data_IF_365694469106
#
_entry.id   IF_365694469106
#
_cell.length_a   1.000
_cell.length_b   1.000
_cell.length_c   1.000
_cell.angle_alpha   90.00
_cell.angle_beta   90.00
_cell.angle_gamma   90.00
#
_symmetry.space_group_name_H-M   'P 1'
#
loop_
_entity.id
_entity.type
_entity.pdbx_description
1 polymer ?
#
# COMPACT_ATOMS: atom_id res chain seq x y z
N UNK A 1 -28.46 -11.21 -11.87
CA UNK A 1 -28.08 -10.20 -12.36
C UNK A 1 -27.57 -8.93 -11.42
N UNK A 2 -28.28 -9.19 -10.26
CA UNK A 2 -28.00 -8.43 -8.97
C UNK A 2 -26.87 -8.72 -8.28
N UNK A 3 -26.17 -9.85 -8.17
CA UNK A 3 -25.48 -10.69 -7.55
C UNK A 3 -24.02 -10.08 -8.33
N UNK A 4 -23.73 -10.06 -9.96
CA UNK A 4 -22.68 -9.99 -10.03
C UNK A 4 -21.78 -8.43 -10.14
N UNK A 5 -22.96 -7.66 -9.92
CA UNK A 5 -22.78 -6.33 -9.69
C UNK A 5 -21.77 -5.34 -8.41
N UNK A 6 -22.70 -6.18 -7.43
CA UNK A 6 -21.58 -6.33 -5.95
C UNK A 6 -20.15 -7.29 -6.19
N UNK A 7 -20.13 -8.35 -6.61
CA UNK A 7 -18.84 -8.36 -6.69
C UNK A 7 -17.58 -7.65 -7.14
N UNK A 8 -17.90 -6.74 -8.60
CA UNK A 8 -16.99 -5.99 -9.45
C UNK A 8 -16.68 -4.72 -7.80
N UNK A 9 -18.02 -4.15 -7.36
CA UNK A 9 -18.13 -3.02 -6.68
C UNK A 9 -17.29 -3.59 -5.44
N UNK A 10 -17.17 -4.42 -4.42
CA UNK A 10 -16.16 -5.07 -3.94
C UNK A 10 -14.61 -4.84 -4.36
N UNK A 11 -14.60 -5.38 -5.43
CA UNK A 11 -13.08 -5.08 -5.99
C UNK A 11 -12.86 -4.25 -6.14
N UNK A 12 -13.46 -3.27 -6.63
CA UNK A 12 -13.40 -1.88 -7.11
C UNK A 12 -12.93 -1.16 -5.57
N UNK A 13 -13.76 -1.00 -4.48
CA UNK A 13 -13.72 -1.03 -3.18
C UNK A 13 -11.94 -1.32 -2.83
N UNK A 14 -11.75 -2.40 -2.72
CA UNK A 14 -10.25 -2.63 -2.34
C UNK A 14 -9.30 -2.05 -3.39
N UNK A 15 -9.32 -2.04 -4.57
CA UNK A 15 -8.38 -1.40 -5.28
C UNK A 15 -8.11 0.12 -4.78
N UNK A 16 -9.62 0.66 -4.71
CA UNK A 16 -9.67 2.09 -4.08
C UNK A 16 -8.80 2.73 -2.63
N UNK A 17 -9.21 1.22 -1.95
CA UNK A 17 -8.26 1.70 -0.08
C UNK A 17 -6.78 1.12 -0.85
N UNK A 18 -6.00 0.04 -1.61
CA UNK A 18 -5.21 0.25 -1.51
C UNK A 18 -4.60 1.62 -2.48
N UNK A 19 -4.94 2.53 -3.38
CA UNK A 19 -4.55 3.28 -3.92
C UNK A 19 -4.56 4.10 -2.69
N UNK A 20 -5.93 4.81 -2.12
CA UNK A 20 -5.33 5.81 -0.89
C UNK A 20 -4.40 5.42 -0.24
N UNK A 21 -4.88 4.20 0.37
CA UNK A 21 -3.27 3.63 1.16
C UNK A 21 -1.87 4.27 0.69
N UNK A 22 -1.56 3.66 -0.63
CA UNK A 22 -0.21 4.11 -1.03
C UNK A 22 -0.33 5.84 -1.73
N UNK A 23 -1.37 6.35 -2.01
CA UNK A 23 -1.20 7.73 -2.19
C UNK A 23 -0.76 8.70 -0.86
N UNK A 24 -1.59 7.72 0.43
CA UNK A 24 -1.39 9.01 1.76
C UNK A 24 0.44 8.31 2.13
N UNK A 25 0.71 7.08 1.90
CA UNK A 25 2.10 6.93 2.63
C UNK A 25 3.11 7.82 1.70
N UNK A 26 2.68 8.13 0.57
CA UNK A 26 3.74 8.65 -0.50
C UNK A 26 3.40 10.51 0.02
N UNK A 27 2.05 10.63 -0.16
CA UNK A 27 2.09 12.16 0.77
C UNK A 27 2.84 12.47 2.44
N UNK A 28 2.49 11.37 2.64
CA UNK A 28 3.24 11.56 3.95
C UNK A 28 5.15 11.70 3.89
N UNK A 29 5.67 10.69 2.83
CA UNK A 29 7.02 10.35 2.69
C UNK A 29 7.73 11.77 2.30
N UNK A 30 6.64 12.39 1.36
CA UNK A 30 7.54 13.51 1.02
C UNK A 30 7.23 15.00 2.17
N UNK A 31 6.08 15.05 2.83
CA UNK A 31 6.16 15.57 3.91
C UNK A 31 7.59 15.44 5.20
N UNK A 32 7.58 14.54 5.14
CA UNK A 32 8.80 13.73 6.42
C UNK A 32 10.47 14.09 5.41
N UNK A 33 10.22 14.25 3.97
CA UNK A 33 11.71 14.77 3.67
C UNK A 33 11.63 16.20 4.25
N UNK A 34 10.85 17.53 4.42
CA UNK A 34 10.47 18.63 4.70
C UNK A 34 11.01 18.80 6.22
N UNK A 35 10.30 17.87 7.19
CA UNK A 35 10.93 17.98 8.77
C UNK A 35 12.19 17.69 8.58
N UNK A 36 12.95 16.60 7.92
CA UNK A 36 14.14 16.39 8.59
C UNK A 36 15.14 17.71 7.94
N UNK A 37 14.99 18.50 7.25
CA UNK A 37 15.09 19.35 6.29
C UNK A 37 15.56 20.72 7.57
N UNK A 38 14.32 20.84 7.96
CA UNK A 38 14.05 21.75 9.30
C UNK A 38 14.34 21.30 10.22
N UNK A 39 14.63 20.25 11.00
CA UNK A 39 15.49 19.27 12.09
C UNK A 39 16.84 19.82 11.75
N UNK A 40 17.67 18.87 10.46
CA UNK A 40 19.18 19.53 10.16
C UNK A 40 19.39 21.10 10.06
N UNK A 41 18.11 22.19 10.03
CA UNK A 41 18.70 23.74 9.49
C UNK A 41 18.80 23.91 11.09
N UNK A 42 18.13 23.57 12.13
CA UNK A 42 17.67 23.74 13.37
C UNK A 42 19.20 23.37 14.16
N UNK A 43 19.66 22.21 13.90
CA UNK A 43 21.06 21.22 14.46
C UNK A 43 22.23 22.15 14.07
N UNK A 44 22.23 22.53 12.40
CA UNK A 44 23.21 23.11 12.44
C UNK A 44 23.45 24.80 13.16
N UNK A 45 22.68 25.23 12.98
CA UNK A 45 22.27 26.48 14.46
C UNK A 45 23.38 26.42 16.16
N UNK A 46 23.26 25.02 16.40
CA UNK A 46 24.31 24.67 16.89
C UNK A 46 25.55 24.70 16.37
N UNK A 47 26.21 24.04 15.52
CA UNK A 47 26.98 24.29 15.31
C UNK A 47 28.07 25.53 14.72
N UNK A 48 26.82 26.58 14.09
CA UNK A 48 27.34 28.04 13.87
C UNK A 48 27.40 28.63 14.91
N UNK A 49 26.85 28.17 15.99
CA UNK A 49 26.84 29.10 17.21
C UNK A 49 28.27 28.57 18.16
N UNK A 50 28.87 27.71 18.17
CA UNK A 50 30.22 27.04 18.05
C UNK A 50 30.76 27.88 17.02
N UNK A 51 30.93 27.29 16.04
CA UNK A 51 31.73 27.82 14.94
C UNK A 51 32.12 29.55 15.49
N UNK A 52 31.28 30.31 15.45
CA UNK A 52 31.08 31.87 16.35
C UNK A 52 32.32 32.11 16.95
N UNK A 53 32.00 30.88 18.42
CA UNK A 53 32.81 30.67 19.65
C UNK A 53 33.95 30.46 19.57
N UNK A 54 34.58 29.79 18.61
CA UNK A 54 36.00 29.45 18.04
C UNK A 54 36.62 30.55 17.00
N UNK A 55 35.58 30.93 16.52
CA UNK A 55 36.57 32.58 15.71
C UNK A 55 36.49 33.20 16.66
N UNK A 56 35.70 33.95 17.75
CA UNK A 56 36.32 34.45 18.63
C UNK A 56 37.49 34.34 19.33
N UNK A 57 37.74 33.16 19.33
CA UNK A 57 39.08 32.67 20.21
C UNK A 57 40.21 33.06 19.90
N UNK A 58 39.97 32.51 18.24
CA UNK A 58 41.65 32.36 16.96
C UNK A 58 41.43 34.02 16.84
N UNK A 59 40.43 35.09 16.80
CA UNK A 59 40.78 36.46 17.10
C UNK A 59 41.35 37.14 18.22
N UNK A 60 41.25 36.71 19.32
CA UNK A 60 41.76 36.97 19.99
C UNK A 60 43.39 36.57 20.30
N UNK A 61 43.55 35.32 20.02
CA UNK A 61 44.77 34.22 20.11
C UNK A 61 46.05 35.45 19.18
N UNK A 62 45.28 35.45 17.70
CA UNK A 62 45.94 35.01 16.87
C UNK A 62 45.61 37.06 15.93
N UNK A 63 45.28 38.07 17.14
CA UNK A 63 45.33 39.26 16.49
C UNK A 63 44.56 40.01 15.46
N UNK A 64 43.37 39.26 15.65
CA UNK A 64 42.19 39.64 14.62
C UNK A 64 41.92 39.36 13.52
N UNK A 65 43.33 38.51 13.14
CA UNK A 65 43.67 37.47 11.45
C UNK A 65 42.16 37.39 11.39
N UNK A 66 41.56 37.02 11.95
CA UNK A 66 39.93 35.66 11.64
C UNK A 66 38.79 37.11 11.13
N UNK A 67 38.92 38.24 11.91
CA UNK A 67 37.74 38.40 11.89
C UNK A 67 36.75 38.88 11.09
N UNK A 68 37.29 38.97 9.74
CA UNK A 68 36.75 38.70 8.39
C UNK A 68 35.31 37.44 8.89
N UNK A 69 36.31 36.48 8.93
CA UNK A 69 35.66 34.81 9.32
C UNK A 69 34.96 34.99 9.96
N UNK A 70 34.62 35.28 11.17
CA UNK A 70 33.82 35.75 12.41
C UNK A 70 32.59 35.92 12.00
N UNK A 71 32.58 37.39 11.77
CA UNK A 71 31.62 38.16 11.20
C UNK A 71 30.84 37.36 10.07
N UNK A 72 31.76 36.90 8.96
CA UNK A 72 30.88 36.36 8.15
C UNK A 72 30.26 35.03 8.92
N UNK A 73 30.64 34.41 9.72
CA UNK A 73 30.49 33.16 10.48
C UNK A 73 28.48 33.65 11.59
N UNK A 74 28.77 34.56 11.59
CA UNK A 74 27.62 35.41 12.34
C UNK A 74 26.46 35.83 11.81
N UNK A 75 27.03 36.47 10.28
CA UNK A 75 25.51 36.95 9.36
C UNK A 75 25.18 35.56 9.08
N UNK A 76 26.02 34.61 8.40
CA UNK A 76 25.45 33.15 8.08
C UNK A 76 24.35 32.40 9.08
N UNK A 77 25.12 32.53 10.65
CA UNK A 77 24.26 32.06 11.81
C UNK A 77 22.54 32.96 12.12
N UNK A 78 23.02 34.65 12.01
CA UNK A 78 21.56 34.89 11.68
C UNK A 78 20.87 35.16 11.00
N UNK A 79 21.22 35.47 9.80
CA UNK A 79 20.54 35.04 8.06
C UNK A 79 19.45 33.24 8.36
N UNK A 80 20.36 32.46 8.67
CA UNK A 80 19.45 31.21 8.27
C UNK A 80 18.82 30.96 10.07
N UNK A 81 18.99 31.63 10.89
CA UNK A 81 17.85 31.66 11.96
C UNK A 81 16.67 32.05 11.62
N UNK A 82 16.43 33.47 10.83
CA UNK A 82 15.99 34.21 10.57
C UNK A 82 14.54 33.34 9.68
N UNK A 83 15.38 32.61 8.88
CA UNK A 83 14.87 31.62 7.38
C UNK A 83 13.83 30.13 8.38
N UNK A 84 14.91 29.88 9.72
CA UNK A 84 13.46 28.76 10.39
C UNK A 84 12.66 29.66 11.05
N UNK A 85 12.78 30.58 11.07
CA UNK A 85 11.57 31.57 12.04
C UNK A 85 10.61 32.17 10.96
N UNK A 86 10.53 32.05 10.16
CA UNK A 86 10.16 32.52 9.11
C UNK A 86 9.32 31.19 8.09
N UNK A 87 10.30 30.12 8.35
CA UNK A 87 9.42 28.51 8.30
C UNK A 87 8.10 28.41 9.27
N UNK A 88 8.61 28.32 10.32
CA UNK A 88 7.55 28.20 11.58
C UNK A 88 6.17 28.95 11.21
N UNK A 89 6.56 30.63 11.55
CA UNK A 89 5.54 31.58 10.74
C UNK A 89 4.15 30.91 9.99
N UNK A 90 5.22 30.67 8.75
CA UNK A 90 4.27 29.96 7.89
C UNK A 90 3.36 28.62 7.78
N UNK A 91 3.75 27.92 8.79
CA UNK A 91 3.46 26.66 9.26
C UNK A 91 2.11 26.88 10.51
N UNK A 92 2.44 28.13 11.42
CA UNK A 92 1.63 27.87 12.61
C UNK A 92 0.55 28.48 13.18
N UNK A 93 -0.45 28.49 11.41
CA UNK A 93 -1.88 29.43 11.41
C UNK A 93 -2.57 28.31 12.60
N UNK A 94 -2.22 27.25 12.79
CA UNK A 94 -3.17 26.73 13.46
C UNK A 94 -2.85 25.89 14.67
N UNK A 95 -1.55 25.89 15.18
CA UNK A 95 -0.70 24.76 16.57
C UNK A 95 -0.18 25.87 17.74
N UNK A 96 -0.35 24.91 18.35
CA UNK A 96 -0.06 25.52 20.16
C UNK A 96 1.72 25.33 20.09
N UNK A 97 2.01 24.19 19.41
CA UNK A 97 3.24 23.98 19.74
C UNK A 97 4.32 24.89 19.19
N UNK A 98 3.64 25.07 17.84
CA UNK A 98 4.57 25.85 16.99
C UNK A 98 4.37 27.10 17.32
N UNK A 99 3.76 27.77 18.29
CA UNK A 99 3.60 29.21 18.85
C UNK A 99 4.86 29.21 20.41
N UNK A 100 5.00 27.81 20.76
CA UNK A 100 6.29 27.64 21.58
C UNK A 100 7.30 27.68 21.39
N UNK A 101 7.34 26.73 20.39
CA UNK A 101 8.75 26.74 18.93
C UNK A 101 9.37 27.76 19.05
N UNK A 102 8.35 28.83 18.10
CA UNK A 102 8.33 30.31 17.65
C UNK A 102 8.91 31.53 18.95
N UNK A 103 8.47 31.33 20.26
CA UNK A 103 9.02 32.20 20.79
C UNK A 103 10.21 31.71 21.68
N UNK A 104 10.80 30.58 21.69
CA UNK A 104 11.77 29.80 21.99
C UNK A 104 13.14 30.56 20.71
N UNK A 105 12.47 30.28 19.45
CA UNK A 105 13.39 30.77 18.73
C UNK A 105 13.52 31.81 18.09
N UNK A 106 12.00 33.24 19.15
CA UNK A 106 12.55 34.86 19.04
C UNK A 106 13.61 34.68 20.48
N UNK A 107 13.80 34.37 21.13
CA UNK A 107 14.66 34.23 22.07
C UNK A 107 16.06 34.29 22.17
N UNK A 108 16.27 33.23 21.17
CA UNK A 108 17.20 32.46 20.69
C UNK A 108 18.11 33.76 19.84
N UNK A 109 17.18 34.39 18.88
CA UNK A 109 17.60 35.11 17.82
C UNK A 109 18.24 36.52 18.74
N UNK A 110 17.10 36.95 20.10
CA UNK A 110 18.11 37.98 21.01
C UNK A 110 19.42 37.83 21.85
N UNK A 111 19.42 36.66 21.59
CA UNK A 111 21.32 36.08 21.77
C UNK A 111 22.16 36.78 20.75
N UNK A 112 21.69 36.10 19.06
CA UNK A 112 22.69 36.31 18.55
C UNK A 112 22.58 37.86 18.36
N UNK A 113 21.46 38.23 18.42
CA UNK A 113 21.72 40.06 17.93
C UNK A 113 22.54 40.41 19.27
N UNK A 114 22.70 39.79 20.41
CA UNK A 114 23.47 40.56 21.19
C UNK A 114 24.78 40.52 21.41
N UNK A 115 25.22 39.07 20.66
CA UNK A 115 26.62 38.94 19.87
C UNK A 115 26.85 39.76 19.09
N UNK A 116 26.25 40.04 18.14
CA UNK A 116 26.11 41.00 16.97
C UNK A 116 26.61 42.39 17.47
N UNK A 117 25.77 42.94 18.79
CA UNK A 117 25.86 44.06 19.41
C UNK A 117 27.63 44.67 19.65
N UNK A 118 27.77 43.48 20.56
CA UNK A 118 29.06 43.10 21.42
C UNK A 118 30.16 43.17 20.13
N UNK A 119 29.99 42.15 19.21
CA UNK A 119 30.97 41.97 18.49
C UNK A 119 31.18 43.43 18.12
N UNK A 120 30.05 44.10 17.11
CA UNK A 120 30.17 45.35 15.87
C UNK A 120 30.58 46.85 16.81
N UNK A 121 30.36 46.74 18.42
CA UNK A 121 30.91 48.09 19.07
C UNK A 121 31.91 47.81 19.77
N UNK A 122 32.82 46.64 19.76
CA UNK A 122 34.14 46.45 20.11
C UNK A 122 35.46 46.51 19.21
N UNK A 123 36.95 47.28 19.66
CA UNK A 123 37.16 48.19 18.40
C UNK A 123 38.58 46.87 18.53
N UNK A 124 38.46 45.93 19.23
CA UNK A 124 39.40 44.78 19.06
C UNK A 124 38.68 43.47 19.80
N UNK A 125 38.63 42.55 19.50
CA UNK A 125 38.32 41.44 20.10
C UNK A 125 39.09 40.88 20.85
N UNK A 126 38.88 41.42 22.28
CA UNK A 126 40.44 40.60 23.82
C UNK A 126 38.94 39.88 24.41
N UNK A 127 40.11 39.33 25.53
CA UNK A 127 39.59 38.47 26.78
C UNK A 127 38.03 38.55 27.70
N UNK A 128 37.82 40.11 27.48
CA UNK A 128 36.26 40.62 27.68
C UNK A 128 35.85 40.23 26.80
N UNK A 129 35.63 40.51 25.68
CA UNK A 129 34.33 40.00 24.57
C UNK A 129 34.63 38.59 24.08
N UNK A 130 35.50 37.96 24.38
CA UNK A 130 35.42 36.55 24.18
C UNK A 130 34.71 35.95 25.42
N UNK A 131 34.90 36.09 26.74
CA UNK A 131 34.13 35.61 27.64
C UNK A 131 32.44 35.77 27.63
N UNK A 132 32.27 37.36 27.44
CA UNK A 132 30.68 37.62 27.14
C UNK A 132 30.28 36.88 26.07
N UNK A 133 31.04 36.75 24.92
CA UNK A 133 30.37 35.69 23.34
C UNK A 133 30.41 34.52 24.37
N UNK A 134 31.73 33.92 24.63
CA UNK A 134 31.10 32.35 25.11
C UNK A 134 29.72 32.24 26.34
N UNK A 135 29.71 33.15 27.13
CA UNK A 135 28.34 32.91 27.74
C UNK A 135 27.11 32.75 27.17
N UNK A 136 27.18 33.99 26.22
CA UNK A 136 25.79 34.13 25.51
C UNK A 136 25.44 32.95 24.51
N UNK A 137 27.19 31.94 24.25
CA UNK A 137 27.06 30.74 22.86
C UNK A 137 26.57 29.56 24.02
N UNK A 138 26.99 29.69 25.55
CA UNK A 138 26.62 28.73 26.25
C UNK A 138 25.23 28.66 26.89
N UNK A 139 24.45 30.07 26.59
CA UNK A 139 22.91 30.16 27.06
C UNK A 139 22.47 29.33 26.12
N UNK A 140 22.71 30.26 24.81
CA UNK A 140 22.03 29.69 23.32
C UNK A 140 21.60 27.98 23.44
N UNK A 141 22.61 27.14 22.89
CA UNK A 141 22.86 25.42 23.33
C UNK A 141 21.96 25.39 23.41
N UNK A 142 21.30 25.07 25.04
CA UNK A 142 20.57 24.55 25.79
C UNK A 142 19.18 24.73 24.91
N UNK A 143 18.74 26.05 24.53
CA UNK A 143 17.33 26.62 24.27
C UNK A 143 17.20 26.00 22.98
N UNK A 144 18.57 26.31 21.70
CA UNK A 144 18.49 25.10 20.82
C UNK A 144 18.39 23.63 20.60
N UNK A 145 18.73 22.91 21.69
CA UNK A 145 18.33 21.34 21.82
C UNK A 145 17.36 21.64 22.05
N UNK A 146 16.06 22.27 22.57
CA UNK A 146 15.01 22.21 23.10
C UNK A 146 13.83 22.28 21.91
N UNK A 147 14.71 23.33 21.12
CA UNK A 147 13.96 23.75 20.03
C UNK A 147 13.80 22.26 18.66
N UNK A 148 15.23 21.63 18.57
CA UNK A 148 15.66 20.62 17.51
C UNK A 148 14.80 19.41 18.69
N UNK A 149 14.78 18.83 19.53
CA UNK A 149 13.69 17.92 20.61
C UNK A 149 11.73 18.13 19.96
N UNK A 150 11.62 19.25 19.74
CA UNK A 150 10.46 19.71 19.48
C UNK A 150 10.26 19.45 18.13
N UNK A 151 10.93 19.34 17.13
CA UNK A 151 10.85 19.60 15.81
C UNK A 151 11.03 17.65 15.53
N UNK A 152 11.78 17.11 16.08
CA UNK A 152 11.96 15.36 16.36
C UNK A 152 10.72 14.73 16.67
N UNK A 153 9.90 15.78 17.90
CA UNK A 153 9.17 15.05 18.53
C UNK A 153 7.92 15.06 17.31
N UNK A 154 7.68 16.69 17.54
CA UNK A 154 6.41 16.52 16.32
C UNK A 154 6.74 15.79 14.68
N UNK A 155 8.29 14.91 14.39
CA UNK A 155 8.29 14.30 13.02
C UNK A 155 7.92 13.16 13.99
N UNK A 156 8.36 12.45 15.09
CA UNK A 156 7.83 11.20 15.30
C UNK A 156 6.21 11.27 15.62
N UNK A 157 5.48 12.40 15.97
CA UNK A 157 3.85 12.02 16.69
C UNK A 157 3.49 11.94 14.92
N UNK A 158 3.59 12.56 13.54
CA UNK A 158 3.72 12.48 12.75
C UNK A 158 3.25 11.21 12.32
N UNK A 159 4.41 10.45 11.99
CA UNK A 159 4.63 9.15 11.71
C UNK A 159 3.98 7.95 13.00
N UNK A 160 3.74 8.61 13.71
CA UNK A 160 3.25 7.24 14.74
C UNK A 160 2.06 7.72 14.08
N UNK A 161 1.49 8.62 13.98
CA UNK A 161 0.07 8.78 13.66
C UNK A 161 -0.10 7.70 12.10
N UNK A 162 0.60 8.27 11.08
CA UNK A 162 0.28 7.42 9.66
C UNK A 162 0.45 6.12 9.78
N UNK A 163 1.33 5.56 11.01
CA UNK A 163 1.42 4.00 11.37
C UNK A 163 0.20 3.38 11.88
N UNK A 164 -0.65 4.12 12.64
CA UNK A 164 -1.82 3.46 13.07
C UNK A 164 -3.06 4.06 12.29
N UNK A 165 -2.78 4.68 11.29
CA UNK A 165 -4.05 4.62 9.76
C UNK A 165 -3.35 3.84 9.16
N UNK A 166 -2.22 3.33 8.53
CA UNK A 166 -1.90 2.49 7.88
C UNK A 166 -2.51 1.02 8.20
N UNK A 167 -2.18 0.41 9.52
CA UNK A 167 -2.43 -0.74 10.42
C UNK A 167 -4.24 -0.47 10.20
N UNK A 168 -4.76 0.36 10.47
CA UNK A 168 -6.09 0.56 10.38
C UNK A 168 -6.98 0.01 9.23
N UNK A 169 -6.13 0.62 7.97
CA UNK A 169 -6.15 0.21 6.48
C UNK A 169 -6.50 -1.03 6.40
N UNK A 170 -5.36 -2.03 6.90
CA UNK A 170 -4.77 -2.70 6.38
C UNK A 170 -6.20 -3.82 7.22
N UNK A 171 -6.51 -3.83 8.03
CA UNK A 171 -7.47 -4.13 8.90
C UNK A 171 -8.86 -4.39 8.00
N UNK A 172 -9.05 -3.14 7.63
CA UNK A 172 -10.66 -2.87 6.73
C UNK A 172 -10.14 -3.37 5.46
N UNK A 173 -9.18 -4.01 4.78
CA UNK A 173 -8.70 -4.20 3.45
C UNK A 173 -8.97 -6.07 3.56
N UNK A 174 -8.40 -6.50 5.07
CA UNK A 174 -8.44 -7.91 5.44
C UNK A 174 -9.74 -8.28 5.58
N UNK A 175 -10.74 -7.65 6.55
CA UNK A 175 -11.90 -7.79 6.63
C UNK A 175 -12.98 -8.32 5.10
N UNK A 176 -12.73 -6.87 4.30
CA UNK A 176 -13.01 -7.11 3.26
C UNK A 176 -12.47 -8.63 2.39
N UNK A 177 -11.47 -8.46 2.41
CA UNK A 177 -11.40 -9.79 1.32
C UNK A 177 -11.55 -10.64 2.45
N UNK A 178 -11.78 -11.51 3.14
CA UNK A 178 -12.38 -12.02 3.99
C UNK A 178 -13.41 -12.55 3.72
N UNK A 179 -14.74 -11.47 3.57
CA UNK A 179 -16.70 -11.16 3.41
C UNK A 179 -15.91 -11.89 2.15
N UNK A 180 -15.27 -11.50 1.03
CA UNK A 180 -15.24 -11.98 -0.42
C UNK A 180 -14.98 -13.48 -0.05
N UNK A 181 -13.96 -13.96 0.66
CA UNK A 181 -13.54 -15.36 0.47
C UNK A 181 -14.92 -16.22 0.97
N UNK A 182 -15.34 -16.09 1.93
CA UNK A 182 -16.63 -16.28 2.63
C UNK A 182 -18.03 -16.95 1.51
N UNK A 183 -17.90 -15.41 0.70
CA UNK A 183 -19.39 -15.94 -0.36
C UNK A 183 -18.54 -16.71 -1.46
N UNK A 184 -17.77 -16.51 -1.53
CA UNK A 184 -16.89 -17.35 -3.17
C UNK A 184 -16.72 -18.77 -2.91
N UNK A 185 -16.29 -19.24 -1.67
CA UNK A 185 -16.14 -20.78 -1.39
C UNK A 185 -17.58 -21.12 -1.21
N UNK A 186 -18.47 -21.28 -0.82
CA UNK A 186 -19.76 -22.14 -0.93
C UNK A 186 -20.26 -22.25 -2.75
N UNK A 187 -19.60 -20.87 -3.68
CA UNK A 187 -20.42 -20.56 -4.52
C UNK A 187 -19.85 -21.71 -5.62
N UNK A 188 -18.09 -21.53 -5.63
CA UNK A 188 -17.25 -22.53 -6.32
C UNK A 188 -17.71 -23.94 -6.33
N UNK A 189 -17.74 -24.30 -4.69
CA UNK A 189 -18.04 -25.62 -4.46
C UNK A 189 -19.32 -26.06 -4.91
N UNK A 190 -20.37 -25.42 -5.02
CA UNK A 190 -21.51 -25.64 -5.49
C UNK A 190 -21.66 -25.78 -7.02
N UNK A 191 -20.54 -24.77 -7.69
CA UNK A 191 -20.32 -25.45 -9.46
C UNK A 191 -19.46 -26.47 -9.46
N UNK A 192 -18.39 -26.76 -8.99
CA UNK A 192 -17.96 -28.23 -8.71
C UNK A 192 -18.73 -29.49 -8.14
N UNK A 193 -19.73 -29.17 -7.85
CA UNK A 193 -20.79 -30.35 -7.53
C UNK A 193 -21.81 -30.34 -8.60
N UNK A 194 -22.05 -29.44 -9.41
CA UNK A 194 -22.63 -29.23 -10.11
C UNK A 194 -21.76 -30.26 -11.24
N UNK A 195 -20.40 -29.64 -11.96
CA UNK A 195 -19.61 -30.24 -12.85
C UNK A 195 -19.59 -32.19 -12.45
N UNK A 196 -19.39 -32.04 -11.11
CA UNK A 196 -19.37 -33.64 -10.62
C UNK A 196 -20.56 -34.41 -11.28
N UNK A 197 -21.35 -34.08 -10.87
CA UNK A 197 -22.63 -34.55 -11.08
C UNK A 197 -23.23 -34.18 -12.90
N UNK A 198 -23.09 -33.19 -13.44
CA UNK A 198 -23.24 -33.15 -15.31
C UNK A 198 -22.06 -34.63 -15.82
N UNK A 199 -20.44 -34.97 -15.06
CA UNK A 199 -19.99 -35.55 -15.41
C UNK A 199 -20.28 -36.94 -15.24
N UNK A 200 -20.81 -37.43 -14.18
CA UNK A 200 -21.65 -38.81 -13.82
C UNK A 200 -22.72 -39.17 -14.47
N UNK A 201 -23.44 -37.87 -14.99
CA UNK A 201 -24.80 -37.90 -16.15
C UNK A 201 -23.97 -38.86 -17.34
N UNK A 202 -23.29 -37.90 -17.85
CA UNK A 202 -22.80 -38.00 -18.97
C UNK A 202 -22.11 -39.31 -19.37
N UNK A 203 -21.68 -39.62 -18.03
CA UNK A 203 -20.96 -41.05 -18.01
C UNK A 203 -21.90 -42.29 -18.25
N UNK A 204 -22.93 -42.29 -17.72
CA UNK A 204 -23.91 -42.84 -16.96
C UNK A 204 -24.56 -43.50 -18.68
N UNK A 205 -25.00 -42.22 -19.40
CA UNK A 205 -25.45 -42.04 -20.34
C UNK A 205 -24.69 -42.35 -21.78
N UNK A 206 -23.15 -42.22 -21.79
CA UNK A 206 -22.74 -43.10 -22.62
C UNK A 206 -22.27 -44.34 -22.52
N UNK A 207 -22.48 -45.36 -21.78
CA UNK A 207 -22.62 -46.32 -20.74
C UNK A 207 -24.00 -47.36 -21.61
N UNK A 208 -24.91 -46.51 -21.28
CA UNK A 208 -26.19 -47.06 -21.74
C UNK A 208 -26.45 -47.35 -23.14
N UNK A 209 -25.87 -46.39 -23.43
CA UNK A 209 -25.97 -46.18 -25.18
C UNK A 209 -24.55 -47.33 -25.80
N UNK A 210 -23.81 -47.83 -25.07
CA UNK A 210 -22.90 -48.68 -25.39
C UNK A 210 -23.72 -50.17 -25.69
N UNK A 211 -24.21 -50.44 -24.82
CA UNK A 211 -24.58 -51.86 -25.10
C UNK A 211 -25.61 -52.01 -26.30
N UNK A 212 -26.65 -50.78 -27.35
CA UNK A 212 -27.17 -51.75 -28.08
C UNK A 212 -25.90 -51.32 -29.62
N UNK A 213 -25.36 -49.82 -29.20
CA UNK A 213 -24.19 -49.72 -30.20
C UNK A 213 -23.29 -51.01 -30.53
N UNK A 214 -22.68 -51.59 -29.74
CA UNK A 214 -22.33 -52.89 -29.73
C UNK A 214 -22.49 -54.14 -29.89
N UNK A 215 -24.08 -54.24 -29.97
CA UNK A 215 -24.89 -55.51 -30.27
C UNK A 215 -25.71 -55.35 -32.02
N UNK A 216 -25.44 -53.86 -32.10
CA UNK A 216 -25.13 -53.42 -33.85
C UNK A 216 -23.79 -53.92 -34.79
N UNK A 217 -23.05 -53.33 -33.94
CA UNK A 217 -21.68 -53.68 -34.14
C UNK A 217 -21.74 -54.76 -34.71
N UNK A 218 -21.74 -55.33 -33.81
CA UNK A 218 -21.28 -57.23 -33.58
C UNK A 218 -21.71 -57.86 -34.49
N UNK A 219 -23.04 -57.73 -34.92
CA UNK A 219 -24.15 -58.45 -36.23
C UNK A 219 -23.84 -58.22 -37.27
N UNK A 220 -23.26 -56.51 -37.30
CA UNK A 220 -22.85 -56.22 -38.83
C UNK A 220 -21.33 -56.64 -38.87
N UNK A 221 -20.77 -57.06 -37.90
CA UNK A 221 -19.12 -57.75 -38.26
C UNK A 221 -19.67 -59.72 -38.68
N UNK A 222 -20.79 -59.74 -38.28
CA UNK A 222 -21.15 -61.41 -38.10
C UNK A 222 -21.60 -61.28 -39.80
N UNK A 223 -22.32 -60.47 -39.85
CA UNK A 223 -22.94 -60.64 -41.49
C UNK A 223 -21.89 -60.60 -42.48
N UNK A 224 -20.37 -59.70 -42.25
CA UNK A 224 -19.46 -59.00 -43.25
C UNK A 224 -18.64 -60.62 -43.32
N UNK A 225 -18.73 -61.42 -42.35
CA UNK A 225 -17.26 -61.86 -42.26
C UNK A 225 -18.05 -63.66 -42.38
N UNK A 226 -19.44 -63.87 -42.61
CA UNK A 226 -19.70 -65.40 -43.36
C UNK A 226 -19.76 -65.05 -44.41
N UNK A 227 -19.56 -65.91 -45.24
CA UNK A 227 -19.42 -66.20 -46.58
C UNK A 227 -20.37 -66.66 -46.96
N UNK A 228 -21.30 -68.17 -46.54
CA UNK A 228 -22.47 -68.38 -46.60
C UNK A 228 -23.34 -68.47 -45.86
N UNK A 229 -24.38 -66.98 -45.94
CA UNK A 229 -25.26 -67.06 -45.05
C UNK A 229 -26.72 -67.34 -45.57
N UNK A 230 -27.37 -68.51 -45.15
CA UNK A 230 -28.71 -69.02 -45.62
C UNK A 230 -29.89 -67.26 -45.50
N UNK A 231 -31.05 -67.33 -46.08
CA UNK A 231 -31.94 -66.45 -46.32
C UNK A 231 -32.29 -66.36 -44.89
N UNK A 232 -32.32 -67.63 -43.89
CA UNK A 232 -33.33 -67.53 -42.94
C UNK A 232 -32.05 -67.01 -41.86
N UNK A 233 -31.15 -67.18 -42.02
CA UNK A 233 -30.05 -67.01 -40.53
C UNK A 233 -30.02 -65.13 -41.08
N UNK A 234 -29.59 -65.01 -42.44
CA UNK A 234 -30.31 -63.18 -42.69
C UNK A 234 -31.40 -62.32 -42.21
N UNK A 235 -32.41 -63.27 -42.28
CA UNK A 235 -33.76 -62.27 -41.95
C UNK A 235 -33.64 -62.68 -40.29
N UNK A 236 -33.17 -63.51 -39.98
CA UNK A 236 -32.87 -63.48 -38.23
C UNK A 236 -32.01 -62.66 -37.53
N UNK A 237 -30.99 -62.13 -38.16
CA UNK A 237 -29.94 -61.58 -37.76
C UNK A 237 -30.09 -60.28 -38.17
N UNK A 238 -31.34 -59.54 -39.01
CA UNK A 238 -31.84 -58.11 -39.56
C UNK A 238 -32.65 -57.95 -38.30
N UNK A 239 -33.81 -58.77 -37.80
CA UNK A 239 -34.28 -58.59 -36.61
C UNK A 239 -34.16 -58.11 -35.39
N UNK A 240 -32.56 -59.24 -35.38
CA UNK A 240 -32.21 -58.43 -33.72
C UNK A 240 -31.26 -57.27 -34.38
N UNK A 241 -30.93 -56.78 -35.29
CA UNK A 241 -30.15 -55.86 -35.39
C UNK A 241 -31.36 -54.82 -35.27
N UNK A 242 -32.59 -54.73 -36.37
CA UNK A 242 -33.74 -53.86 -36.23
C UNK A 242 -34.20 -53.71 -34.71
N UNK A 243 -33.98 -55.10 -33.62
CA UNK A 243 -34.60 -54.54 -32.25
C UNK A 243 -33.23 -54.07 -31.47
N UNK A 244 -32.23 -54.27 -31.85
CA UNK A 244 -30.88 -53.42 -31.22
C UNK A 244 -30.88 -51.63 -31.40
N UNK A 245 -31.13 -51.54 -32.72
CA UNK A 245 -31.60 -50.09 -33.06
C UNK A 245 -33.01 -49.44 -32.52
N UNK A 246 -33.80 -50.29 -32.33
CA UNK A 246 -35.17 -49.92 -31.49
C UNK A 246 -34.56 -49.20 -29.65
N UNK A 247 -33.81 -50.05 -29.37
CA UNK A 247 -33.36 -50.15 -28.56
C UNK A 247 -32.35 -48.82 -28.12
N UNK A 248 -31.60 -48.84 -29.03
CA UNK A 248 -30.58 -47.49 -29.01
C UNK A 248 -31.78 -46.41 -29.28
N UNK A 249 -32.59 -46.19 -30.07
CA UNK A 249 -33.96 -45.22 -30.34
C UNK A 249 -34.48 -44.70 -28.74
N UNK A 250 -35.03 -45.90 -27.97
CA UNK A 250 -35.75 -45.67 -26.85
C UNK A 250 -34.87 -45.28 -25.54
N UNK A 251 -33.22 -45.85 -26.04
CA UNK A 251 -32.25 -44.62 -24.78
C UNK A 251 -32.06 -43.58 -25.35
N UNK A 252 -31.76 -42.73 -26.41
CA UNK A 252 -32.17 -42.11 -26.97
C UNK A 252 -33.47 -40.71 -26.77
N UNK A 253 -34.47 -41.37 -26.98
CA UNK A 253 -35.87 -41.02 -26.57
C UNK A 253 -35.64 -40.28 -24.88
N UNK A 254 -35.29 -41.75 -24.05
CA UNK A 254 -35.35 -41.18 -23.07
C UNK A 254 -33.93 -39.99 -22.32
N UNK A 255 -33.10 -39.73 -22.75
CA UNK A 255 -32.20 -38.94 -22.81
C UNK A 255 -32.61 -37.72 -22.87
N UNK A 256 -33.54 -37.39 -24.28
CA UNK A 256 -33.53 -36.18 -24.62
C UNK A 256 -35.11 -35.64 -23.72
N UNK A 257 -35.82 -36.42 -23.41
CA UNK A 257 -37.40 -36.02 -22.21
C UNK A 257 -36.43 -35.72 -21.07
N UNK A 258 -35.33 -36.53 -20.54
CA UNK A 258 -34.87 -36.31 -19.23
C UNK A 258 -34.40 -34.77 -19.11
N UNK A 259 -33.45 -34.53 -20.63
CA UNK A 259 -32.81 -33.25 -20.27
C UNK A 259 -34.27 -32.17 -20.61
N UNK A 260 -35.00 -32.03 -21.22
CA UNK A 260 -35.93 -31.16 -21.28
C UNK A 260 -36.78 -31.17 -20.22
N UNK A 261 -36.95 -32.03 -19.79
CA UNK A 261 -37.52 -31.91 -17.77
C UNK A 261 -36.95 -30.83 -16.88
N UNK A 262 -35.39 -31.36 -16.72
CA UNK A 262 -34.39 -30.50 -16.03
C UNK A 262 -34.19 -29.56 -16.81
N UNK A 263 -34.94 -29.03 -17.87
CA UNK A 263 -34.19 -27.24 -18.46
C UNK A 263 -36.21 -26.41 -18.09
N UNK A 264 -37.11 -27.48 -17.72
CA UNK A 264 -38.20 -26.46 -17.35
C UNK A 264 -37.83 -26.49 -15.83
N UNK A 265 -37.27 -27.09 -14.77
CA UNK A 265 -37.60 -27.00 -13.79
C UNK A 265 -36.33 -25.61 -13.08
N UNK A 266 -35.60 -25.39 -13.98
CA UNK A 266 -34.29 -24.86 -13.82
C UNK A 266 -35.14 -23.02 -13.94
N UNK A 267 -36.16 -23.42 -14.54
CA UNK A 267 -37.07 -21.68 -15.44
C UNK A 267 -38.28 -21.47 -14.67
N UNK A 268 -38.90 -22.50 -13.97
CA UNK A 268 -39.52 -22.06 -12.76
C UNK A 268 -39.51 -21.39 -11.42
#
# INVERSE_FOLDING_TARGET
>A
MKSKGKFYLLFIVLIGLIIVSQGYTQYFLHHKRKDSITINLAERQGMLSQRVNQLSYRCVKYGGKYHQDLFQALKVWRISHKRIMAGVQRASISKTLDAVIYHKLQNTLLIINKIDSILANSSKIDNFVLISVNQLVDSFLPQMEVVVKAFEGQSDEKLSNLVLFEFLLTIVTLIVIFTKLGIVKPAFDKVLAQNKALKKIAWQQSHELRRPVANILGLIEILKSKTDITDKDLVETLDYLYSSTKELDEEIEKIVTKSNQNSRALRA
#
